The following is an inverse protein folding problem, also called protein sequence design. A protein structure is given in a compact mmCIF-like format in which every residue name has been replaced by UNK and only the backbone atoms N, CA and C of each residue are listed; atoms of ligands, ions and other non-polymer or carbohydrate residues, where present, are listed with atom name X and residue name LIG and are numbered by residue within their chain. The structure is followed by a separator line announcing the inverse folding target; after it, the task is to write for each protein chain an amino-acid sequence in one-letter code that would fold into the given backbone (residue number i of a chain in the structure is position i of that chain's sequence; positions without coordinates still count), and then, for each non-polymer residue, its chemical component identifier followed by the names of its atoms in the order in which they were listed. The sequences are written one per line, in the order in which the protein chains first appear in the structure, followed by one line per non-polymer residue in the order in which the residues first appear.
data_IF_201661681610
#
_entry.id   IF_201661681610
#
_cell.length_a   1.000
_cell.length_b   1.000
_cell.length_c   1.000
_cell.angle_alpha   90.00
_cell.angle_beta   90.00
_cell.angle_gamma   90.00
#
_symmetry.space_group_name_H-M   'P 1'
#
loop_
_entity.id
_entity.type
_entity.pdbx_description
1 polymer ?
#
# COMPACT_ATOMS: atom_id res chain seq x y z
N UNK A 1 21.17 4.88 67.99
CA UNK A 1 21.28 3.50 66.97
C UNK A 1 20.61 3.43 65.97
N UNK A 2 21.38 3.66 64.80
CA UNK A 2 21.04 3.79 63.44
C UNK A 2 20.77 2.37 63.00
N UNK A 3 20.07 1.76 62.79
CA UNK A 3 20.05 0.56 62.16
C UNK A 3 20.57 0.43 60.98
N UNK A 4 21.82 -0.28 60.80
CA UNK A 4 22.54 -0.02 59.30
C UNK A 4 22.16 -1.62 58.41
N UNK A 5 21.58 -1.27 57.87
CA UNK A 5 20.86 -1.91 56.46
C UNK A 5 21.84 -3.18 56.13
N UNK A 6 21.73 -4.19 56.44
CA UNK A 6 22.25 -5.86 56.54
C UNK A 6 21.83 -5.92 54.71
N UNK A 7 23.66 -6.68 54.08
CA UNK A 7 23.60 -7.05 52.96
C UNK A 7 22.41 -8.07 52.73
N UNK A 8 22.25 -9.02 53.63
CA UNK A 8 20.98 -10.18 53.07
C UNK A 8 19.48 -9.31 52.41
N UNK A 9 19.05 -8.43 53.59
CA UNK A 9 17.73 -7.83 53.36
C UNK A 9 17.80 -7.15 51.78
N UNK A 10 18.94 -6.37 51.71
CA UNK A 10 19.07 -5.96 50.15
C UNK A 10 18.98 -7.06 49.28
N UNK A 11 19.77 -8.36 48.86
CA UNK A 11 19.10 -9.24 48.27
C UNK A 11 18.19 -9.85 48.30
N UNK A 12 17.36 -9.83 49.52
CA UNK A 12 15.99 -10.04 49.49
C UNK A 12 14.93 -9.57 48.61
N UNK A 13 15.31 -8.12 48.92
CA UNK A 13 14.56 -6.74 48.81
C UNK A 13 14.72 -6.69 46.43
N UNK A 14 15.87 -6.76 46.32
CA UNK A 14 16.39 -7.14 44.34
C UNK A 14 16.06 -8.16 44.42
N UNK A 15 15.70 -9.52 44.92
CA UNK A 15 15.32 -11.06 44.37
C UNK A 15 13.46 -10.63 44.54
N UNK A 16 12.61 -9.64 45.10
CA UNK A 16 11.49 -9.47 45.11
C UNK A 16 11.39 -8.71 43.60
N UNK A 17 11.94 -7.42 43.59
CA UNK A 17 12.00 -7.08 42.64
C UNK A 17 12.44 -7.55 40.99
N UNK A 18 13.00 -8.16 41.29
CA UNK A 18 13.45 -8.94 39.57
C UNK A 18 12.33 -10.08 39.62
N UNK A 19 11.75 -10.69 40.57
CA UNK A 19 10.54 -11.30 40.39
C UNK A 19 9.36 -10.74 39.49
N UNK A 20 9.09 -9.62 40.16
CA UNK A 20 7.81 -8.57 40.09
C UNK A 20 7.70 -8.09 38.37
N UNK A 21 9.35 -7.65 38.28
CA UNK A 21 9.49 -7.49 37.00
C UNK A 21 9.82 -8.34 35.68
N UNK A 22 9.98 -9.69 36.51
CA UNK A 22 9.82 -10.42 35.43
C UNK A 22 8.58 -11.30 35.11
N UNK A 23 7.40 -11.08 35.44
CA UNK A 23 5.99 -11.45 35.49
C UNK A 23 5.63 -10.35 35.08
N UNK A 24 6.05 -8.85 35.30
CA UNK A 24 5.35 -7.96 34.55
C UNK A 24 5.49 -7.87 32.96
N UNK A 25 6.98 -7.70 32.57
CA UNK A 25 7.48 -7.80 31.07
C UNK A 25 6.86 -8.17 30.07
N UNK A 26 6.30 -9.32 30.66
CA UNK A 26 5.46 -10.03 29.36
C UNK A 26 4.58 -9.35 29.01
N UNK A 27 3.82 -8.61 30.60
CA UNK A 27 2.37 -8.60 30.08
C UNK A 27 2.45 -7.06 29.44
N UNK A 28 3.39 -5.81 30.04
CA UNK A 28 3.47 -4.76 29.37
C UNK A 28 4.03 -5.06 27.63
N UNK A 29 4.69 -6.11 27.50
CA UNK A 29 5.39 -5.93 26.00
C UNK A 29 4.00 -6.46 25.22
N UNK A 30 3.06 -6.95 25.44
CA UNK A 30 1.82 -7.40 25.22
C UNK A 30 0.50 -6.27 25.07
N UNK A 31 0.61 -5.40 26.13
CA UNK A 31 -0.23 -4.19 26.07
C UNK A 31 0.73 -3.03 25.13
N UNK A 32 2.03 -2.83 25.26
CA UNK A 32 2.30 -1.96 23.88
C UNK A 32 2.14 -2.62 22.79
N UNK A 33 2.28 -3.83 22.06
CA UNK A 33 2.15 -4.34 20.76
C UNK A 33 0.61 -3.90 20.60
N UNK A 34 -0.34 -3.62 21.73
CA UNK A 34 -1.83 -4.27 21.17
C UNK A 34 -1.98 -2.36 21.39
N UNK A 35 -1.18 -1.38 22.02
CA UNK A 35 -1.24 -0.61 21.56
C UNK A 35 -0.96 0.14 20.07
N UNK A 36 0.20 -0.28 19.76
CA UNK A 36 0.96 0.02 18.43
C UNK A 36 -0.08 -0.35 17.46
N UNK A 37 -0.72 -1.72 17.71
CA UNK A 37 -2.10 -2.17 16.48
C UNK A 37 -2.64 -1.24 16.22
N UNK A 38 -3.19 -0.93 17.75
CA UNK A 38 -4.26 -0.20 17.37
C UNK A 38 -4.48 1.29 16.78
N UNK A 39 -3.12 1.95 17.25
CA UNK A 39 -2.53 3.30 16.52
C UNK A 39 -2.21 2.81 15.08
N UNK A 40 -1.77 1.71 14.56
CA UNK A 40 -1.89 1.58 12.77
C UNK A 40 -3.18 1.29 12.20
N UNK A 41 -4.16 0.47 13.21
CA UNK A 41 -5.61 0.55 12.68
C UNK A 41 -6.10 2.02 12.34
N UNK A 42 -5.48 3.03 13.04
CA UNK A 42 -7.17 4.58 13.75
C UNK A 42 -5.57 5.00 12.26
N UNK A 43 -4.71 4.67 12.01
CA UNK A 43 -4.19 5.50 10.57
C UNK A 43 -4.62 4.90 9.23
N UNK A 44 -4.80 4.12 9.25
CA UNK A 44 -5.21 2.96 8.42
C UNK A 44 -6.72 3.49 8.08
N UNK A 45 -7.63 3.65 9.32
CA UNK A 45 -9.12 4.14 9.06
C UNK A 45 -8.87 5.52 8.71
N UNK A 46 -8.32 6.36 9.29
CA UNK A 46 -8.00 7.42 8.97
C UNK A 46 -7.47 8.25 7.38
N UNK A 47 -6.87 6.98 6.79
CA UNK A 47 -6.59 7.35 5.05
C UNK A 47 -7.61 6.50 4.14
N UNK A 48 -8.81 5.71 5.28
CA UNK A 48 -9.99 5.70 4.11
C UNK A 48 -11.31 6.32 4.49
N UNK A 49 -11.16 6.94 5.45
CA UNK A 49 -11.51 8.16 5.43
C UNK A 49 -11.48 9.40 4.90
N UNK A 50 -10.10 9.71 4.60
CA UNK A 50 -9.63 10.80 3.68
C UNK A 50 -10.51 10.62 1.94
N UNK A 51 -10.18 8.81 1.67
CA UNK A 51 -10.28 8.42 0.49
C UNK A 51 -11.59 8.56 0.28
N UNK A 52 -12.94 8.10 1.13
CA UNK A 52 -14.05 8.82 1.22
C UNK A 52 -14.59 9.73 0.65
N UNK A 53 -14.23 10.42 1.44
CA UNK A 53 -14.26 11.99 1.35
C UNK A 53 -13.89 12.65 -0.04
N UNK A 54 -12.33 12.03 -0.30
CA UNK A 54 -12.38 12.46 -1.91
C UNK A 54 -13.30 12.40 -2.92
N UNK A 55 -13.54 10.76 -2.45
CA UNK A 55 -14.47 10.15 -4.00
C UNK A 55 -15.98 11.17 -3.57
N UNK A 56 -16.67 11.09 -2.36
CA UNK A 56 -17.80 12.37 -1.89
C UNK A 56 -17.47 13.92 -2.66
N UNK A 57 -16.54 14.71 -2.99
CA UNK A 57 -16.28 15.48 -3.47
C UNK A 57 -15.94 15.51 -4.90
N UNK A 58 -15.51 14.75 -5.71
CA UNK A 58 -15.40 14.31 -6.92
C UNK A 58 -15.95 13.59 -7.60
N UNK A 59 -17.42 13.80 -7.54
CA UNK A 59 -18.38 12.79 -8.15
C UNK A 59 -18.12 11.34 -8.38
N UNK A 60 -18.10 10.98 -7.17
CA UNK A 60 -17.87 9.64 -6.85
C UNK A 60 -16.46 8.72 -7.16
N UNK A 61 -15.86 9.72 -7.92
CA UNK A 61 -14.32 8.90 -8.35
C UNK A 61 -13.51 9.02 -7.29
N UNK A 62 -12.61 7.74 -7.14
CA UNK A 62 -11.98 7.36 -5.94
C UNK A 62 -10.27 8.34 -6.48
N UNK A 63 -9.86 8.21 -6.03
CA UNK A 63 -8.28 8.32 -5.93
C UNK A 63 -7.15 7.50 -6.90
N UNK A 64 -6.82 7.50 -7.88
CA UNK A 64 -6.20 6.68 -8.69
C UNK A 64 -4.86 5.94 -7.38
N UNK A 65 -4.79 4.51 -7.69
CA UNK A 65 -3.87 3.88 -6.76
C UNK A 65 -2.38 4.25 -6.97
N UNK A 66 -1.73 4.81 -7.86
CA UNK A 66 -0.01 5.02 -8.49
C UNK A 66 -0.67 6.40 -9.44
N UNK A 67 0.55 6.83 -9.71
CA UNK A 67 0.85 7.83 -10.47
C UNK A 67 1.92 8.22 -10.65
N UNK A 68 2.24 8.32 -12.19
CA UNK A 68 4.15 8.09 -12.32
C UNK A 68 4.76 9.83 -11.67
N UNK A 69 5.86 9.87 -10.82
CA UNK A 69 6.13 11.70 -10.56
C UNK A 69 7.43 10.98 -10.45
N UNK A 70 8.25 12.12 -11.39
CA UNK A 70 9.67 12.24 -11.11
C UNK A 70 10.41 13.75 -11.49
N UNK A 71 10.57 14.10 -10.45
CA UNK A 71 11.75 15.72 -10.26
C UNK A 71 12.58 15.70 -11.65
N UNK A 72 12.22 16.84 -12.45
CA UNK A 72 13.23 16.71 -13.76
C UNK A 72 12.82 16.29 -14.91
N UNK A 73 11.92 15.11 -14.79
CA UNK A 73 12.09 14.79 -16.26
C UNK A 73 10.44 15.15 -17.05
N UNK A 74 10.74 15.90 -18.26
CA UNK A 74 9.79 16.28 -18.59
C UNK A 74 8.52 14.87 -19.65
N UNK A 75 7.76 14.65 -18.82
CA UNK A 75 6.48 14.25 -18.86
C UNK A 75 5.98 14.54 -20.52
N UNK A 76 5.80 13.19 -21.38
CA UNK A 76 4.50 13.52 -22.88
C UNK A 76 5.78 14.44 -24.42
N UNK A 77 6.99 13.57 -23.60
CA UNK A 77 7.79 13.91 -24.82
C UNK A 77 8.00 15.19 -25.17
N UNK A 78 8.15 16.09 -24.40
CA UNK A 78 8.77 17.57 -24.92
C UNK A 78 7.88 18.06 -24.60
N UNK A 79 6.97 18.67 -23.79
CA UNK A 79 5.95 19.56 -23.74
C UNK A 79 5.45 20.20 -21.92
N UNK A 80 7.06 20.33 -21.76
CA UNK A 80 7.28 21.08 -20.46
C UNK A 80 6.45 20.74 -19.19
N UNK A 81 5.51 19.35 -19.28
CA UNK A 81 4.91 18.95 -17.91
C UNK A 81 5.55 18.51 -16.67
N UNK A 82 5.51 19.38 -15.59
CA UNK A 82 6.47 18.97 -14.34
C UNK A 82 6.43 17.52 -14.13
N UNK A 83 5.48 16.91 -14.00
CA UNK A 83 4.82 15.52 -14.06
C UNK A 83 3.60 15.01 -14.26
N UNK A 84 3.44 13.60 -14.46
CA UNK A 84 2.10 12.99 -15.09
C UNK A 84 0.99 13.80 -14.31
N UNK A 85 0.27 14.29 -14.62
CA UNK A 85 -1.52 15.17 -14.32
C UNK A 85 -2.16 14.20 -13.33
N UNK A 86 -2.16 12.99 -13.55
CA UNK A 86 -2.88 12.31 -12.67
C UNK A 86 -2.02 12.10 -11.39
N UNK A 87 -0.87 12.23 -10.70
CA UNK A 87 -0.66 13.04 -9.50
C UNK A 87 -1.66 13.63 -8.38
N UNK A 88 -2.20 14.63 -9.08
CA UNK A 88 -3.08 15.35 -8.14
C UNK A 88 -3.86 14.40 -7.76
N UNK A 89 -4.29 13.77 -8.41
CA UNK A 89 -6.01 12.64 -8.30
C UNK A 89 -4.82 11.37 -7.51
N UNK A 90 -3.73 11.00 -7.33
CA UNK A 90 -3.21 9.55 -7.01
C UNK A 90 -3.40 9.91 -5.27
N UNK A 91 -3.38 9.03 -4.60
CA UNK A 91 -3.60 8.61 -3.21
C UNK A 91 -2.18 9.28 -2.65
N UNK A 92 -1.24 8.73 -3.20
CA UNK A 92 -0.08 9.16 -2.88
C UNK A 92 0.91 9.00 -3.86
N UNK A 93 1.77 9.85 -4.46
CA UNK A 93 2.76 10.02 -5.26
C UNK A 93 4.31 9.18 -4.95
N UNK A 94 4.60 8.30 -5.72
CA UNK A 94 5.49 7.31 -4.94
C UNK A 94 6.31 6.81 -6.07
N UNK A 95 8.03 6.87 -5.94
CA UNK A 95 8.81 6.22 -6.85
C UNK A 95 9.79 4.86 -6.66
N UNK A 96 9.85 3.92 -7.08
CA UNK A 96 11.03 2.62 -6.89
C UNK A 96 12.24 3.61 -7.25
N UNK A 97 13.09 3.81 -6.51
CA UNK A 97 14.34 4.34 -6.74
C UNK A 97 15.69 3.32 -6.75
N UNK A 98 15.36 2.44 -6.04
CA UNK A 98 16.21 0.65 -6.65
C UNK A 98 15.98 0.02 -5.66
N UNK A 99 16.54 -1.06 -5.55
CA UNK A 99 16.83 -2.47 -5.00
C UNK A 99 17.31 -2.42 -3.34
N UNK A 100 16.46 -2.71 -2.37
CA UNK A 100 16.48 -2.37 -0.95
C UNK A 100 16.62 -0.79 -0.72
N UNK A 101 16.23 0.16 -1.16
CA UNK A 101 16.00 1.62 -1.00
C UNK A 101 14.83 1.75 -0.70
N UNK A 102 14.03 2.80 0.58
CA UNK A 102 12.94 3.16 0.66
C UNK A 102 12.64 3.74 -0.60
N UNK A 103 11.28 3.61 -1.09
CA UNK A 103 10.58 4.63 -2.40
C UNK A 103 10.99 6.04 -1.95
N UNK A 104 10.72 6.75 -2.83
CA UNK A 104 10.98 8.28 -2.89
C UNK A 104 9.36 8.49 -2.94
N UNK A 105 8.76 8.99 -1.45
CA UNK A 105 7.15 9.17 -1.71
C UNK A 105 7.62 10.99 -1.79
N UNK A 106 6.28 11.39 -2.52
CA UNK A 106 5.92 12.77 -2.39
C UNK A 106 4.40 12.97 -1.62
N UNK A 107 4.12 12.99 -0.91
CA UNK A 107 2.89 12.72 -0.39
C UNK A 107 2.62 14.11 -0.43
N UNK A 108 3.25 15.14 0.05
CA UNK A 108 2.71 16.31 -0.59
C UNK A 108 1.61 17.07 -1.43
N UNK A 109 2.36 16.40 -2.34
CA UNK A 109 1.41 16.41 -4.15
C UNK A 109 0.10 15.45 -4.26
N UNK A 110 -0.40 14.89 -3.61
CA UNK A 110 -1.31 13.91 -3.30
C UNK A 110 -2.42 14.33 -2.83
N UNK A 111 -3.65 13.53 -3.77
CA UNK A 111 -5.28 14.28 -2.92
C UNK A 111 -5.04 13.81 -1.65
N UNK A 112 -4.82 13.00 -1.21
CA UNK A 112 -5.50 12.84 0.08
C UNK A 112 -4.56 13.27 1.36
N UNK A 113 -3.96 13.95 1.04
CA UNK A 113 -2.71 14.64 2.06
C UNK A 113 -3.56 15.34 2.49
N UNK A 114 -3.78 16.42 1.84
CA UNK A 114 -4.89 17.42 1.73
C UNK A 114 -6.03 17.00 2.77
N UNK A 115 -6.57 16.33 2.49
CA UNK A 115 -7.68 15.14 3.59
C UNK A 115 -7.46 15.28 5.19
N UNK A 116 -6.30 14.86 4.84
CA UNK A 116 -5.16 14.69 6.37
C UNK A 116 -5.24 15.42 6.96
N UNK A 117 -5.34 16.79 6.80
CA UNK A 117 -5.03 18.41 7.30
C UNK A 117 -3.42 18.47 7.13
N UNK A 118 -2.75 18.00 5.85
CA UNK A 118 -1.19 17.67 6.03
C UNK A 118 -0.37 16.37 7.12
N UNK A 119 -1.43 15.76 7.56
CA UNK A 119 -0.87 15.05 8.26
C UNK A 119 -0.37 14.26 7.94
N UNK A 120 1.65 14.18 7.52
CA UNK A 120 2.17 13.57 7.34
C UNK A 120 2.41 12.23 7.90
N UNK A 121 2.68 12.08 9.74
CA UNK A 121 2.05 10.68 11.05
C UNK A 121 1.30 9.91 10.04
N UNK A 122 -0.15 10.06 9.29
CA UNK A 122 -0.87 8.95 9.39
C UNK A 122 -0.59 7.80 8.23
N UNK A 123 0.60 8.22 7.08
CA UNK A 123 1.22 7.36 5.87
C UNK A 123 1.86 6.36 6.80
N UNK A 124 2.27 6.39 7.73
CA UNK A 124 3.34 5.25 8.25
C UNK A 124 3.16 5.10 9.71
N UNK A 125 3.21 3.51 9.47
CA UNK A 125 2.81 2.27 10.69
C UNK A 125 3.80 2.51 11.86
N UNK A 126 3.58 2.94 13.22
CA UNK A 126 4.52 2.94 14.03
C UNK A 126 5.32 1.69 14.34
N UNK A 127 4.97 0.06 14.02
CA UNK A 127 5.32 -0.79 14.18
C UNK A 127 6.33 -0.95 12.64
N UNK A 128 6.51 0.08 11.95
CA UNK A 128 7.43 0.21 10.91
C UNK A 128 8.90 0.58 11.18
N UNK A 129 9.63 -0.07 11.70
CA UNK A 129 10.93 -0.21 12.33
C UNK A 129 12.24 -0.74 11.64
N UNK A 130 12.10 -0.29 10.67
CA UNK A 130 13.11 -0.62 9.15
C UNK A 130 14.43 0.53 9.54
N UNK A 131 13.99 1.57 10.33
CA UNK A 131 15.04 2.85 10.66
C UNK A 131 16.23 2.02 10.88
N UNK A 132 16.96 1.07 11.42
CA UNK A 132 18.44 1.28 11.93
C UNK A 132 19.36 0.60 10.69
N UNK A 133 18.51 -0.90 9.85
CA UNK A 133 19.59 -0.70 8.86
C UNK A 133 19.52 0.04 7.70
N UNK A 134 18.00 0.94 7.54
CA UNK A 134 18.55 2.17 6.87
C UNK A 134 19.10 2.38 7.04
N UNK A 135 19.67 3.19 8.47
CA UNK A 135 20.59 4.50 8.67
C UNK A 135 21.83 3.78 8.80
N UNK A 136 21.99 2.62 9.21
CA UNK A 136 23.26 1.97 8.65
C UNK A 136 23.81 1.70 7.35
N UNK A 137 22.87 1.95 6.48
CA UNK A 137 23.13 1.99 5.34
C UNK A 137 23.36 3.60 4.52
N UNK A 138 22.77 4.59 5.02
CA UNK A 138 22.81 5.89 4.60
C UNK A 138 21.60 6.17 4.13
N UNK A 139 20.61 5.94 4.09
CA UNK A 139 19.02 5.31 3.73
C UNK A 139 18.24 6.37 4.06
N UNK A 140 17.54 7.11 3.76
CA UNK A 140 16.60 8.18 3.89
C UNK A 140 15.69 7.27 5.03
N UNK A 141 14.75 8.23 5.80
CA UNK A 141 13.48 7.49 6.13
C UNK A 141 12.81 7.31 5.53
N UNK A 142 12.25 6.47 5.21
CA UNK A 142 10.75 5.83 5.23
C UNK A 142 9.65 6.91 5.65
N UNK A 143 8.73 7.18 4.55
CA UNK A 143 7.60 8.26 4.87
C UNK A 143 6.55 7.60 5.09
N UNK A 144 6.40 6.44 4.35
CA UNK A 144 4.67 5.44 4.07
C UNK A 144 5.19 4.43 4.52
N UNK A 145 4.24 3.45 5.10
CA UNK A 145 3.99 2.10 5.24
C UNK A 145 3.29 1.41 4.39
N UNK A 146 1.64 2.19 4.31
CA UNK A 146 0.37 1.80 3.57
C UNK A 146 0.80 1.61 1.97
N UNK A 147 -0.09 0.72 1.61
CA UNK A 147 -0.29 0.83 -0.14
C UNK A 147 -1.38 0.63 -0.16
N UNK A 148 -2.49 1.51 -1.52
CA UNK A 148 -3.45 1.01 -2.00
C UNK A 148 -3.66 0.11 -2.98
N UNK A 149 -4.52 -0.61 -2.71
CA UNK A 149 -4.71 -1.65 -3.84
C UNK A 149 -4.89 -1.34 -4.95
N UNK A 150 -3.65 -2.23 -6.07
CA UNK A 150 -3.85 -1.69 -7.22
C UNK A 150 -5.20 -1.26 -8.18
N UNK A 151 -6.08 -2.64 -7.90
CA UNK A 151 -7.34 -2.33 -8.43
C UNK A 151 -8.67 -1.39 -8.41
N UNK A 152 -7.88 -0.87 -7.21
CA UNK A 152 -8.60 0.16 -6.43
C UNK A 152 -7.99 1.77 -7.18
N UNK A 153 -8.10 2.39 -8.07
CA UNK A 153 -8.25 2.98 -9.05
C UNK A 153 -7.30 3.13 -9.95
N UNK A 154 -6.27 2.07 -10.48
CA UNK A 154 -5.41 1.96 -11.28
C UNK A 154 -4.32 2.45 -11.32
N UNK A 155 -3.26 1.77 -11.74
CA UNK A 155 -1.83 3.12 -12.59
C UNK A 155 -2.19 4.04 -13.69
N UNK A 156 -2.67 5.26 -12.57
CA UNK A 156 -3.22 6.58 -13.49
C UNK A 156 -4.80 5.91 -14.05
N UNK A 157 -5.87 5.22 -13.55
CA UNK A 157 -7.34 5.19 -14.02
C UNK A 157 -7.03 3.44 -14.51
N UNK A 158 -5.56 2.86 -14.98
CA UNK A 158 -5.92 2.31 -16.09
C UNK A 158 -5.12 0.76 -14.81
N UNK A 159 -5.34 -0.47 -16.05
CA UNK A 159 -5.10 -1.87 -15.47
C UNK A 159 -3.62 -1.65 -16.53
N UNK A 160 -2.71 -2.22 -15.19
CA UNK A 160 -1.28 -2.73 -15.09
C UNK A 160 -1.09 -3.75 -16.51
N UNK A 161 -0.17 -3.68 -17.28
CA UNK A 161 0.10 -4.53 -17.97
C UNK A 161 0.04 -6.41 -17.86
N UNK A 162 -0.85 -7.24 -18.38
CA UNK A 162 -1.14 -8.46 -17.74
C UNK A 162 -2.36 -8.48 -16.90
N UNK A 163 -3.40 -7.17 -16.86
CA UNK A 163 -3.97 -7.18 -15.76
C UNK A 163 -5.57 -7.06 -16.54
N UNK A 164 -5.39 -6.43 -17.37
CA UNK A 164 -7.00 -6.14 -18.04
C UNK A 164 -8.01 -6.80 -18.16
N UNK A 165 -7.52 -8.44 -17.67
CA UNK A 165 -9.05 -9.28 -17.34
C UNK A 165 -9.52 -9.08 -15.94
N UNK A 166 -9.61 -7.66 -15.36
CA UNK A 166 -9.06 -7.49 -14.13
C UNK A 166 -10.28 -6.20 -13.61
N UNK A 167 -11.10 -5.97 -12.76
CA UNK A 167 -11.97 -4.70 -13.11
C UNK A 167 -10.86 -3.66 -12.21
N UNK A 168 -10.83 -2.54 -12.59
CA UNK A 168 -10.03 -1.31 -12.16
C UNK A 168 -11.51 -0.72 -11.71
N UNK A 169 -11.93 -0.48 -10.16
CA UNK A 169 -12.50 0.69 -9.49
C UNK A 169 -12.41 1.80 -9.77
N UNK A 170 -12.95 2.77 -9.92
CA UNK A 170 -13.15 3.91 -10.64
C UNK A 170 -13.58 4.65 -9.50
N UNK A 171 -14.91 4.03 -9.23
CA UNK A 171 -15.82 4.89 -8.56
C UNK A 171 -16.35 3.91 -7.39
N UNK A 172 -16.66 4.61 -6.41
CA UNK A 172 -17.04 3.72 -4.80
C UNK A 172 -17.88 2.77 -5.23
N UNK A 173 -19.21 3.22 -6.54
CA UNK A 173 -20.08 2.79 -6.76
C UNK A 173 -20.26 1.35 -7.59
N UNK A 174 -18.55 1.21 -8.23
CA UNK A 174 -18.16 0.15 -8.41
C UNK A 174 -17.87 -1.41 -7.25
N UNK A 175 -17.55 -0.86 -6.15
CA UNK A 175 -17.48 -1.89 -5.49
C UNK A 175 -18.99 -2.67 -5.23
N UNK A 176 -19.21 -3.41 -5.80
CA UNK A 176 -20.84 -4.24 -5.56
C UNK A 176 -20.48 -4.91 -4.51
N UNK A 177 -19.59 -5.55 -3.30
CA UNK A 177 -19.25 -6.26 -2.26
C UNK A 177 -17.89 -5.54 -1.40
N UNK A 178 -18.60 -3.73 -0.93
CA UNK A 178 -17.61 -3.34 -0.59
C UNK A 178 -16.79 -3.64 1.04
N UNK A 179 -17.55 -4.31 1.95
CA UNK A 179 -17.06 -4.95 2.97
C UNK A 179 -16.33 -6.38 2.67
N UNK A 180 -16.18 -6.59 1.32
CA UNK A 180 -15.30 -7.70 1.36
C UNK A 180 -14.04 -7.67 0.03
N UNK A 181 -13.97 -5.94 -0.07
CA UNK A 181 -13.26 -5.67 -1.53
C UNK A 181 -12.42 -4.27 -0.70
N UNK A 182 -10.48 -4.64 -0.33
CA UNK A 182 -9.87 -4.59 0.63
C UNK A 182 -9.27 -3.14 -0.27
N UNK A 183 -8.88 -1.84 -0.12
CA UNK A 183 -8.85 -0.62 0.09
C UNK A 183 -7.17 -0.13 0.13
N UNK A 184 -6.63 -0.17 1.16
CA UNK A 184 -5.42 -0.02 2.12
C UNK A 184 -5.05 -0.92 2.73
N UNK A 185 -3.64 -1.35 2.62
CA UNK A 185 -3.15 -2.16 3.79
C UNK A 185 -1.66 -1.89 4.12
N UNK A 186 -0.73 -2.33 5.11
CA UNK A 186 0.47 -1.96 5.20
C UNK A 186 1.04 -3.11 4.30
N UNK A 187 1.74 -2.87 3.80
CA UNK A 187 3.12 -3.03 2.56
C UNK A 187 4.50 -3.45 3.33
N UNK A 188 5.38 -4.68 3.17
CA UNK A 188 6.21 -5.19 3.68
C UNK A 188 7.65 -3.62 3.32
N UNK A 189 8.76 -3.83 4.00
CA UNK A 189 9.89 -2.71 3.78
C UNK A 189 10.65 -2.87 2.80
N UNK A 190 10.94 -4.52 2.67
CA UNK A 190 11.85 -4.25 1.38
C UNK A 190 11.00 -4.57 -0.18
N UNK A 191 9.20 -3.92 -0.30
CA UNK A 191 8.60 -4.73 -1.37
C UNK A 191 7.89 -3.20 -1.95
N UNK A 192 7.77 -1.98 -0.42
CA UNK A 192 7.01 -1.13 -1.01
C UNK A 192 7.53 0.14 -1.97
N UNK A 193 7.16 0.04 -2.98
CA UNK A 193 7.65 0.83 -3.86
C UNK A 193 5.92 2.12 -4.76
N UNK A 194 5.71 1.76 -5.70
CA UNK A 194 4.84 3.21 -6.65
C UNK A 194 3.52 3.38 -5.68
N UNK A 195 3.42 2.83 -4.65
CA UNK A 195 2.15 3.39 -3.48
C UNK A 195 1.25 2.02 -4.07
N UNK A 196 1.12 2.03 -4.68
CA UNK A 196 0.25 0.73 -4.49
C UNK A 196 0.59 -0.66 -4.71
N UNK A 197 -0.56 -1.73 -4.67
CA UNK A 197 -0.10 -3.25 -3.95
C UNK A 197 -0.45 -3.84 -5.30
N UNK A 198 -0.32 -4.37 -5.52
CA UNK A 198 -0.77 -5.87 -6.69
C UNK A 198 -0.60 -7.10 -6.17
N UNK A 199 -2.08 -7.21 -5.94
CA UNK A 199 -2.58 -9.06 -5.98
C UNK A 199 -2.09 -9.45 -6.51
N UNK A 200 -1.41 -10.43 -6.88
CA UNK A 200 -1.64 -11.59 -8.06
C UNK A 200 -2.61 -12.39 -8.10
N UNK A 201 -3.47 -12.87 -8.94
CA UNK A 201 -4.25 -12.75 -9.64
C UNK A 201 -4.82 -14.29 -10.24
N UNK A 202 -3.36 -14.86 -10.80
CA UNK A 202 -3.27 -16.02 -11.61
C UNK A 202 -3.89 -17.54 -10.82
N UNK A 203 -4.00 -17.40 -9.85
CA UNK A 203 -4.81 -18.52 -8.82
C UNK A 203 -6.30 -18.45 -8.79
N UNK A 204 -6.70 -16.87 -8.84
CA UNK A 204 -8.05 -17.35 -8.98
C UNK A 204 -9.17 -17.75 -9.62
N UNK A 205 -10.08 -18.48 -9.89
CA UNK A 205 -11.10 -18.36 -8.21
C UNK A 205 -10.28 -19.80 -7.92
N UNK A 206 -9.70 -21.12 -8.22
CA UNK A 206 -9.68 -22.27 -8.28
C UNK A 206 -8.95 -22.80 -8.49
N UNK A 207 -7.51 -22.33 -8.91
CA UNK A 207 -6.24 -22.55 -9.17
C UNK A 207 -4.67 -22.44 -8.15
N UNK A 208 -5.02 -23.05 -6.70
CA UNK A 208 -3.80 -22.65 -6.37
C UNK A 208 -2.92 -23.42 -6.47
N UNK A 209 -2.79 -23.98 -7.19
CA UNK A 209 -0.89 -24.30 -7.63
C UNK A 209 -0.17 -23.03 -8.19
N UNK A 210 -0.87 -21.94 -8.61
CA UNK A 210 -0.73 -20.56 -9.47
C UNK A 210 -0.65 -19.57 -8.65
N UNK A 211 -0.73 -19.80 -7.16
CA UNK A 211 -0.85 -18.69 -6.03
C UNK A 211 1.29 -18.36 -5.88
N UNK A 212 1.17 -17.23 -6.39
CA UNK A 212 2.60 -16.71 -5.94
C UNK A 212 2.07 -14.96 -5.50
N UNK A 213 3.56 -14.70 -4.83
CA UNK A 213 3.69 -12.92 -5.01
C UNK A 213 4.40 -12.81 -6.58
N UNK A 214 4.59 -11.50 -6.63
CA UNK A 214 4.98 -10.47 -7.61
C UNK A 214 5.44 -9.75 -6.56
N UNK A 215 6.20 -8.32 -7.03
CA UNK A 215 7.19 -7.11 -6.43
C UNK A 215 6.32 -6.56 -5.20
N UNK A 216 5.35 -7.22 -4.78
CA UNK A 216 4.32 -6.41 -3.13
C UNK A 216 4.14 -7.90 -2.25
N UNK A 217 4.52 -7.27 -0.94
CA UNK A 217 4.18 -8.16 -0.14
C UNK A 217 3.86 -7.34 1.29
N UNK A 218 2.62 -8.35 1.89
CA UNK A 218 2.42 -7.84 2.54
C UNK A 218 2.81 -7.47 4.17
N UNK A 219 3.27 -6.22 4.87
CA UNK A 219 3.90 -5.90 6.33
C UNK A 219 3.46 -7.68 7.08
N UNK A 220 4.49 -8.30 7.42
CA UNK A 220 4.24 -9.24 8.72
C UNK A 220 4.07 -8.37 10.31
N UNK A 221 4.30 -7.15 10.51
CA UNK A 221 4.41 -6.78 11.69
C UNK A 221 2.85 -6.86 12.46
N UNK A 222 3.21 -6.20 13.28
CA UNK A 222 2.01 -6.49 14.26
C UNK A 222 1.87 -8.17 14.88
N UNK A 223 2.78 -8.40 15.32
CA UNK A 223 3.04 -10.14 15.66
C UNK A 223 1.62 -10.99 14.45
N UNK A 224 2.85 -10.93 13.58
CA UNK A 224 2.46 -12.02 12.11
C UNK A 224 1.55 -11.27 11.51
N UNK A 225 0.88 -10.28 11.40
CA UNK A 225 0.07 -10.02 11.02
C UNK A 225 0.20 -8.29 9.79
N UNK A 226 -1.17 -7.79 9.26
CA UNK A 226 -1.32 -6.63 8.18
C UNK A 226 -2.85 -6.36 8.82
N UNK A 227 -2.67 -4.90 8.80
CA UNK A 227 -4.06 -4.07 8.77
C UNK A 227 -4.60 -3.98 7.15
N UNK A 228 -5.57 -4.50 7.44
CA UNK A 228 -6.59 -3.84 5.76
C UNK A 228 -8.03 -2.46 6.08
N UNK A 229 -7.78 -1.60 5.37
CA UNK A 229 -9.14 -1.13 4.90
C UNK A 229 -10.21 -2.18 4.13
N UNK A 230 -11.58 -1.47 4.06
CA UNK A 230 -12.38 -1.80 3.02
C UNK A 230 -13.14 -0.83 2.04
N UNK A 231 -14.01 -0.97 0.90
CA UNK A 231 -14.35 -0.14 0.49
C UNK A 231 -15.44 0.42 1.25
N UNK A 232 -16.25 -0.31 2.45
CA UNK A 232 -17.46 0.29 3.20
C UNK A 232 -17.01 0.88 4.76
N UNK A 233 -15.86 1.32 4.83
CA UNK A 233 -15.13 2.31 5.63
C UNK A 233 -14.67 1.57 6.93
N UNK A 234 -14.47 0.31 6.97
CA UNK A 234 -14.28 -0.57 8.18
C UNK A 234 -12.72 -0.76 7.45
N UNK A 235 -11.51 -1.70 9.23
CA UNK A 235 -10.45 -1.85 8.57
C UNK A 235 -10.58 -2.85 9.56
N UNK A 236 -9.78 -3.85 9.52
CA UNK A 236 -9.44 -5.44 10.76
C UNK A 236 -7.99 -5.49 10.21
N UNK A 237 -7.86 -6.70 11.18
CA UNK A 237 -6.34 -7.14 10.88
C UNK A 237 -6.28 -8.27 10.45
N UNK A 238 -5.37 -8.64 9.59
CA UNK A 238 -5.75 -10.38 8.97
C UNK A 238 -3.63 -10.75 9.59
N UNK A 239 -4.16 -11.90 10.48
CA UNK A 239 -2.96 -12.55 10.83
C UNK A 239 -2.62 -13.71 10.05
N UNK A 240 -1.49 -13.69 9.98
CA UNK A 240 -0.63 -14.73 8.44
C UNK A 240 -0.45 -16.23 8.82
N UNK A 241 -0.55 -16.88 7.92
CA UNK A 241 -0.59 -18.71 8.18
C UNK A 241 -0.11 -18.97 7.28
N UNK A 242 1.16 -18.73 6.64
CA UNK A 242 1.85 -18.82 5.64
C UNK A 242 3.08 -18.69 5.68
N UNK A 243 4.39 -19.34 5.81
CA UNK A 243 5.38 -18.60 6.08
C UNK A 243 6.27 -17.99 4.53
N UNK A 244 5.62 -18.00 3.76
CA UNK A 244 5.93 -17.06 2.38
C UNK A 244 5.52 -15.69 2.52
N UNK A 245 4.20 -15.78 3.11
CA UNK A 245 3.59 -14.04 3.45
C UNK A 245 4.47 -13.15 4.80
N UNK A 246 5.20 -14.09 5.41
CA UNK A 246 5.74 -13.73 7.23
C UNK A 246 7.00 -12.76 6.60
N UNK A 247 7.94 -13.59 5.36
CA UNK A 247 9.24 -12.75 5.20
C UNK A 247 9.67 -12.71 3.76
N UNK A 248 10.05 -11.24 3.33
CA UNK A 248 10.50 -11.49 1.96
C UNK A 248 12.00 -12.23 2.20
N UNK A 249 12.13 -12.95 1.21
CA UNK A 249 13.62 -13.95 1.67
C UNK A 249 14.35 -13.76 0.21
N UNK A 250 14.40 -12.57 -0.68
CA UNK A 250 15.04 -12.23 -1.33
C UNK A 250 14.74 -10.35 -1.98
N UNK A 251 15.40 -10.37 -2.88
CA UNK A 251 14.96 -8.68 -3.61
C UNK A 251 13.41 -8.43 -3.99
N UNK A 252 12.48 -8.40 -3.77
CA UNK A 252 11.38 -8.20 -4.60
C UNK A 252 11.27 -7.88 -5.72
N UNK A 253 12.35 -6.55 -5.72
CA UNK A 253 12.34 -6.23 -7.16
C UNK A 253 13.21 -5.90 -8.32
N UNK A 254 13.67 -7.71 -8.08
CA UNK A 254 14.66 -8.12 -9.10
C UNK A 254 14.26 -8.76 -9.81
N UNK A 255 13.89 -8.25 -10.81
CA UNK A 255 13.49 -9.05 -12.04
C UNK A 255 11.80 -8.62 -12.09
N UNK A 256 10.50 -9.86 -12.11
CA UNK A 256 9.79 -9.90 -11.94
C UNK A 256 9.00 -9.94 -10.40
N UNK A 257 10.16 -10.27 -9.73
CA UNK A 257 9.84 -10.48 -8.32
C UNK A 257 8.96 -11.74 -7.63
N UNK A 258 8.91 -12.79 -8.26
CA UNK A 258 8.10 -13.60 -8.82
C UNK A 258 8.59 -14.20 -7.43
N UNK A 259 7.42 -15.25 -6.92
CA UNK A 259 7.76 -16.07 -5.86
C UNK A 259 6.43 -17.31 -5.87
N UNK A 260 6.24 -17.88 -6.12
CA UNK A 260 5.37 -19.63 -6.28
C UNK A 260 5.73 -19.84 -4.86
N UNK A 261 4.06 -19.80 -4.35
CA UNK A 261 3.47 -19.70 -3.24
C UNK A 261 2.45 -21.07 -3.35
N UNK A 262 2.52 -21.80 -3.76
CA UNK A 262 1.25 -22.74 -3.82
C UNK A 262 0.63 -23.06 -2.82
N UNK A 263 -0.59 -23.04 -2.79
CA UNK A 263 -1.50 -23.35 -1.78
C UNK A 263 -1.97 -22.69 -0.54
N UNK A 264 -1.05 -21.30 -0.68
CA UNK A 264 -0.76 -20.23 0.47
C UNK A 264 -2.34 -20.04 0.83
N UNK A 265 -2.97 -19.81 2.05
CA UNK A 265 -3.82 -19.39 2.31
C UNK A 265 -4.30 -17.69 2.13
N UNK A 266 -3.44 -17.25 2.64
CA UNK A 266 -3.28 -15.78 2.91
C UNK A 266 -3.38 -15.22 1.18
N UNK A 267 -2.95 -15.66 0.20
CA UNK A 267 -2.98 -15.54 -1.39
C UNK A 267 -4.50 -15.19 -1.49
N UNK A 268 -5.12 -16.89 -1.15
CA UNK A 268 -5.93 -16.60 -1.57
C UNK A 268 -7.36 -15.89 -1.21
N UNK A 269 -6.92 -15.56 0.39
CA UNK A 269 -7.66 -14.84 1.32
C UNK A 269 -7.63 -13.13 0.48
N UNK A 270 -6.72 -12.85 0.03
CA UNK A 270 -6.09 -11.63 -0.68
C UNK A 270 -6.70 -11.48 -1.75
N UNK A 271 -7.01 -12.41 -2.48
CA UNK A 271 -7.30 -12.99 -3.85
C UNK A 271 -8.79 -12.66 -4.32
N UNK A 272 -9.98 -12.89 -3.26
CA UNK A 272 -11.12 -12.65 -2.78
C UNK A 272 -11.42 -11.46 -2.16
N UNK A 273 -9.87 -10.72 -2.10
CA UNK A 273 -10.71 -9.17 -1.61
C UNK A 273 -10.35 -8.05 -2.55
N UNK A 274 -9.04 -8.42 -3.03
CA UNK A 274 -8.26 -7.65 -4.29
C UNK A 274 -9.53 -6.65 -5.49
N UNK A 275 -10.01 -7.76 -6.39
CA UNK A 275 -11.12 -7.75 -7.43
C UNK A 275 -11.58 -8.30 -8.19
N UNK A 276 -12.28 -8.17 -9.32
CA UNK A 276 -13.28 -9.23 -9.95
C UNK A 276 -13.04 -9.83 -11.40
N UNK A 277 -13.69 -10.39 -12.56
CA UNK A 277 -12.81 -10.51 -13.87
C UNK A 277 -13.80 -9.52 -14.26
N UNK A 278 -13.32 -8.80 -15.09
CA UNK A 278 -14.27 -7.32 -15.84
C UNK A 278 -14.55 -8.28 -17.76
N UNK A 279 -15.96 -8.04 -17.68
CA UNK A 279 -16.08 -8.92 -18.71
C UNK A 279 -16.10 -7.72 -20.02
N UNK A 280 -15.96 -8.30 -20.76
CA UNK A 280 -15.87 -7.40 -22.41
C UNK A 280 -14.22 -7.28 -22.29
N UNK A 281 -13.39 -7.35 -21.63
CA UNK A 281 -12.14 -6.64 -21.73
C UNK A 281 -11.19 -7.53 -22.83
N UNK A 282 -11.64 -8.16 -23.59
CA UNK A 282 -11.00 -8.71 -24.73
C UNK A 282 -11.45 -8.13 -26.04
N UNK A 283 -12.67 -7.28 -25.89
CA UNK A 283 -13.21 -6.44 -27.24
C UNK A 283 -12.83 -4.87 -26.93
N UNK A 284 -11.94 -4.56 -26.01
CA UNK A 284 -11.19 -3.23 -25.71
C UNK A 284 -10.30 -3.08 -26.44
N UNK A 285 -10.13 -1.83 -27.39
CA UNK A 285 -9.23 -1.53 -28.06
C UNK A 285 -7.91 -0.74 -26.97
N UNK A 286 -7.19 -1.67 -26.83
CA UNK A 286 -6.10 -1.62 -25.37
C UNK A 286 -4.64 -1.09 -26.32
N UNK A 287 -4.26 0.52 -25.87
CA UNK A 287 -2.80 1.11 -26.34
C UNK A 287 -2.04 0.49 -24.91
N UNK A 288 -0.86 0.22 -25.16
CA UNK A 288 0.40 0.39 -24.26
C UNK A 288 0.38 2.08 -23.78
N UNK A 289 0.42 2.32 -22.47
CA UNK A 289 1.13 3.73 -22.18
C UNK A 289 2.63 3.52 -21.70
N UNK A 290 3.53 3.56 -22.31
CA UNK A 290 5.06 3.46 -22.14
C UNK A 290 5.06 4.89 -20.91
N UNK A 291 4.27 5.80 -20.36
CA UNK A 291 5.08 6.85 -19.50
C UNK A 291 4.60 5.54 -17.99
N UNK A 292 3.23 4.64 -17.95
CA UNK A 292 2.29 4.38 -16.87
C UNK A 292 2.85 3.34 -16.75
N UNK A 293 3.71 2.13 -17.78
CA UNK A 293 3.49 1.05 -18.09
C UNK A 293 1.99 0.43 -17.85
N UNK A 294 1.00 0.75 -18.04
CA UNK A 294 -0.31 0.88 -18.00
C UNK A 294 -1.04 0.40 -19.68
N UNK A 295 -1.96 -0.08 -19.78
CA UNK A 295 -2.98 -0.05 -20.81
C UNK A 295 -4.33 0.72 -20.84
N UNK A 296 -4.08 1.79 -21.85
CA UNK A 296 -5.45 2.67 -21.73
C UNK A 296 -6.77 2.22 -23.15
N UNK A 297 -7.94 2.38 -22.39
CA UNK A 297 -8.74 1.47 -23.58
C UNK A 297 -9.15 2.90 -24.38
N UNK A 298 -8.59 2.94 -25.64
CA UNK A 298 -9.24 3.20 -27.09
C UNK A 298 -10.75 3.55 -27.43
N UNK A 299 -10.98 4.84 -27.38
CA UNK A 299 -10.76 5.92 -27.83
C UNK A 299 -11.08 7.51 -26.40
N UNK A 300 -10.05 7.00 -25.59
CA UNK A 300 -9.72 7.96 -24.71
C UNK A 300 -8.76 8.85 -24.38
N UNK A 301 -9.11 10.12 -24.48
CA UNK A 301 -7.89 11.36 -24.61
C UNK A 301 -7.25 11.72 -23.33
N UNK A 302 -7.65 11.30 -22.58
CA UNK A 302 -7.15 12.11 -21.23
C UNK A 302 -6.55 11.18 -20.42
N UNK A 303 -5.60 11.72 -19.41
CA UNK A 303 -4.15 10.80 -18.72
C UNK A 303 -4.92 9.13 -17.58
N UNK A 304 -6.11 9.84 -17.08
CA UNK A 304 -6.82 8.82 -16.22
C UNK A 304 -7.86 8.68 -17.00
N UNK A 305 -9.06 8.23 -16.12
CA UNK A 305 -10.13 7.39 -16.17
C UNK A 305 -11.01 8.63 -16.52
N UNK A 306 -10.74 9.64 -16.06
CA UNK A 306 -11.96 11.08 -15.47
C UNK A 306 -11.10 12.19 -15.99
N UNK A 307 -11.27 12.87 -16.69
CA UNK A 307 -10.57 14.58 -16.94
C UNK A 307 -10.67 15.40 -15.62
N UNK A 308 -9.41 15.45 -14.91
CA UNK A 308 -9.22 16.09 -13.72
C UNK A 308 -9.32 17.40 -14.40
N UNK A 309 -10.12 19.01 -13.10
CA UNK A 309 -10.15 20.03 -13.52
C UNK A 309 -9.00 21.08 -13.67
N UNK A 310 -7.93 20.46 -13.54
CA UNK A 310 -6.31 21.17 -13.44
C UNK A 310 -5.46 20.63 -14.94
N UNK A 311 -6.50 19.39 -15.65
CA UNK A 311 -5.70 18.48 -16.94
C UNK A 311 -6.21 19.69 -18.18
N UNK A 312 -5.01 18.97 -19.01
CA UNK A 312 -4.37 18.95 -20.15
C UNK A 312 -4.59 17.28 -20.82
N UNK A 313 -5.00 17.54 -22.38
CA UNK A 313 -5.51 16.26 -22.87
C UNK A 313 -3.95 16.01 -23.41
N UNK A 314 -3.29 14.63 -23.40
CA UNK A 314 -2.18 13.76 -23.57
C UNK A 314 -1.84 14.15 -24.70
N UNK A 315 -0.02 14.92 -24.62
CA UNK A 315 0.35 15.29 -26.15
C UNK A 315 0.74 13.77 -27.10
N UNK A 316 0.69 14.09 -28.26
CA UNK A 316 0.62 13.39 -29.31
C UNK A 316 0.00 12.02 -29.69
N UNK A 317 -0.94 11.95 -28.87
CA UNK A 317 -1.89 11.43 -29.54
C UNK A 317 -3.24 11.46 -30.07
N UNK A 318 -2.84 11.17 -31.76
CA UNK A 318 -4.20 11.38 -32.82
C UNK A 318 -5.51 11.74 -32.38
N UNK A 319 -6.04 13.31 -31.96
CA UNK A 319 -7.19 13.34 -31.54
C UNK A 319 -7.88 12.90 -32.83
N UNK A 320 -9.19 11.77 -33.25
CA UNK A 320 -10.01 11.87 -34.10
C UNK A 320 -11.80 11.83 -33.15
N UNK A 321 -12.00 13.58 -33.40
CA UNK A 321 -13.17 13.98 -33.33
C UNK A 321 -14.28 12.93 -33.49
#
# INVERSE_FOLDING_TARGET
MKRAFTLIELLVVIAIIAILAALLLPALARAKASGTAAACLNNNRQLLIAWNNFSGDNDDHIVYASAWYHPGFLYGGGDNLKYEPTVDASWCASQYIGPNKPPKDWIEVSALFYYLSNNMGVFRCPEDKHFGEAKEKGWPERMRSYSINLYAGGWSGWPLRGDQMWTIYRQQSDFRDPANRFVLLDMDDESINAGNFRVDMAGWPNNSKAYQFRQDWPASWHNNGCTFSFADGHAERKRWQHDDTLRVGFNPHEGEGIKASPGNPDIAWMQERATRPHVGWDQLNWVYNPYTGAIMQKPWPWWGYWRMPSEQTIPGLPWTE
#
